data_IF_816716644930
#
_entry.id   IF_816716644930
#
_cell.length_a   1.000
_cell.length_b   1.000
_cell.length_c   1.000
_cell.angle_alpha   90.00
_cell.angle_beta   90.00
_cell.angle_gamma   90.00
#
_symmetry.space_group_name_H-M   'P 1'
#
loop_
_entity.id
_entity.type
_entity.pdbx_description
1 polymer ?
#
# COMPACT_ATOMS: atom_id res chain seq x y z
N UNK A 1 7.90 9.40 8.68
CA UNK A 1 8.82 9.85 8.49
C UNK A 1 8.88 9.12 6.82
N UNK A 2 8.08 9.94 6.12
CA UNK A 2 8.32 9.23 4.36
C UNK A 2 10.13 9.11 3.72
N UNK A 3 9.79 8.08 2.87
CA UNK A 3 11.65 8.44 2.28
C UNK A 3 10.92 7.95 0.55
N UNK A 4 11.74 8.65 -0.29
CA UNK A 4 11.41 8.48 -1.93
C UNK A 4 12.54 7.53 -2.00
N UNK A 5 12.74 5.89 -2.33
CA UNK A 5 13.87 5.24 -3.08
C UNK A 5 13.56 5.51 -4.46
N UNK A 6 15.22 5.21 -5.04
CA UNK A 6 14.92 4.73 -6.25
C UNK A 6 14.82 3.35 -7.02
N UNK A 7 14.62 2.94 -7.63
CA UNK A 7 13.73 1.84 -8.28
C UNK A 7 14.86 0.85 -8.08
N UNK A 8 16.09 1.10 -8.02
CA UNK A 8 17.38 0.26 -7.98
C UNK A 8 17.97 -0.03 -6.80
N UNK A 9 17.43 1.22 -5.43
CA UNK A 9 17.70 0.71 -4.36
C UNK A 9 16.89 -0.51 -3.83
N UNK A 10 17.52 -1.23 -2.44
CA UNK A 10 17.36 -2.41 -2.10
C UNK A 10 16.68 -1.88 -1.30
N UNK A 11 15.15 -2.33 -0.96
CA UNK A 11 14.10 -2.18 0.22
C UNK A 11 14.31 -3.72 1.17
N UNK A 12 14.12 -3.77 2.36
CA UNK A 12 14.24 -4.91 2.95
C UNK A 12 12.78 -5.08 3.58
N UNK A 13 11.66 -3.96 3.47
CA UNK A 13 10.66 -4.22 4.10
C UNK A 13 9.69 -4.54 3.40
N UNK A 14 8.44 -4.25 3.71
CA UNK A 14 7.06 -5.07 2.29
C UNK A 14 7.31 -3.84 1.50
N UNK A 15 6.68 -4.73 0.18
CA UNK A 15 6.88 -3.92 -1.24
C UNK A 15 5.66 -3.97 -2.11
N UNK A 16 4.81 -3.05 -1.87
CA UNK A 16 3.30 -3.41 -2.62
C UNK A 16 4.04 -3.40 -4.32
N UNK A 17 3.67 -4.42 -4.69
CA UNK A 17 3.74 -4.61 -5.96
C UNK A 17 2.76 -5.47 -7.19
N UNK A 18 2.48 -5.44 -8.33
CA UNK A 18 1.70 -6.65 -8.60
C UNK A 18 2.41 -7.47 -9.23
N UNK A 19 3.56 -7.99 -8.81
CA UNK A 19 4.24 -8.79 -8.97
C UNK A 19 4.33 -9.76 -7.79
N UNK A 20 3.58 -9.65 -6.76
CA UNK A 20 3.46 -9.89 -5.29
C UNK A 20 2.32 -11.39 -5.25
N UNK A 21 3.52 -12.53 -4.79
CA UNK A 21 2.42 -14.17 -4.93
C UNK A 21 1.71 -13.92 -3.54
N UNK A 22 2.01 -13.30 -2.67
CA UNK A 22 1.13 -13.19 -1.26
C UNK A 22 0.84 -11.81 -0.93
N UNK A 23 -1.05 -12.03 -0.39
CA UNK A 23 -1.55 -11.16 -0.03
C UNK A 23 -1.32 -10.99 1.19
N UNK A 24 -0.81 -9.48 1.72
CA UNK A 24 -0.64 -9.04 3.16
C UNK A 24 -1.52 -9.20 3.56
N UNK A 25 -1.01 -9.81 4.81
CA UNK A 25 -1.60 -10.21 6.28
C UNK A 25 -1.29 -10.22 7.61
N UNK A 26 -1.94 -10.25 8.54
CA UNK A 26 -1.15 -10.14 10.02
C UNK A 26 -0.32 -10.63 10.28
N UNK A 27 0.31 -11.25 9.43
CA UNK A 27 1.86 -12.12 9.81
C UNK A 27 2.98 -11.16 9.60
N UNK A 28 2.41 -10.39 8.55
CA UNK A 28 3.74 -9.29 7.94
C UNK A 28 3.64 -8.27 8.98
N UNK A 29 3.57 -7.95 9.99
CA UNK A 29 3.21 -6.94 10.62
C UNK A 29 4.65 -7.22 11.51
N UNK A 30 5.51 -7.93 11.46
CA UNK A 30 7.23 -7.85 11.87
C UNK A 30 7.94 -7.75 11.28
N UNK A 31 7.72 -7.95 9.68
CA UNK A 31 8.39 -6.98 8.93
C UNK A 31 7.84 -5.79 8.47
N UNK A 32 6.94 -5.32 8.92
CA UNK A 32 6.32 -3.76 8.89
C UNK A 32 7.21 -2.84 9.88
N UNK A 33 7.04 -3.74 11.14
CA UNK A 33 7.88 -3.40 12.29
C UNK A 33 9.35 -3.02 11.92
N UNK A 34 9.82 -3.73 11.47
CA UNK A 34 11.65 -3.99 11.49
C UNK A 34 11.84 -3.31 10.48
N UNK A 35 11.71 -3.12 8.93
CA UNK A 35 12.03 -3.02 7.87
C UNK A 35 10.86 -1.85 6.69
N UNK A 36 9.58 -1.51 7.15
CA UNK A 36 8.55 -0.95 6.92
C UNK A 36 7.83 -1.07 5.60
N UNK A 37 7.29 -0.13 5.43
CA UNK A 37 6.12 0.19 3.71
C UNK A 37 7.51 0.86 2.74
N UNK A 38 7.56 0.30 1.18
CA UNK A 38 7.15 0.52 0.41
C UNK A 38 5.99 0.45 -0.87
N UNK A 39 5.88 1.36 -1.37
CA UNK A 39 4.71 2.02 -2.18
C UNK A 39 5.30 2.41 -3.49
N UNK A 40 4.69 2.06 -4.53
CA UNK A 40 5.22 2.51 -6.31
C UNK A 40 4.24 3.86 -6.47
N UNK A 41 4.49 4.80 -6.53
CA UNK A 41 4.45 6.27 -6.63
C UNK A 41 3.83 6.57 -8.26
N UNK A 42 2.70 6.02 -9.02
CA UNK A 42 3.14 5.90 -10.04
C UNK A 42 1.44 6.08 -10.41
N UNK A 43 1.09 7.01 -11.59
CA UNK A 43 -0.60 6.74 -12.16
C UNK A 43 -0.60 5.66 -12.80
N UNK A 44 -1.55 4.80 -12.98
CA UNK A 44 -2.24 3.58 -12.95
C UNK A 44 -2.02 3.56 -15.05
N UNK A 45 -1.92 4.58 -15.56
CA UNK A 45 -1.86 4.45 -16.74
C UNK A 45 -0.01 4.31 -17.34
N UNK A 46 0.93 4.32 -16.16
CA UNK A 46 2.68 4.47 -16.57
C UNK A 46 2.63 3.06 -15.79
N UNK A 47 1.88 1.79 -15.23
CA UNK A 47 2.60 0.82 -14.56
C UNK A 47 3.38 0.07 -15.57
N UNK A 48 3.34 -0.15 -16.91
CA UNK A 48 3.78 -0.66 -17.56
C UNK A 48 4.95 -0.55 -17.75
N UNK A 49 5.57 1.20 -17.72
CA UNK A 49 6.83 1.45 -17.57
C UNK A 49 7.30 1.31 -16.35
N UNK A 50 6.85 0.43 -15.48
CA UNK A 50 7.76 0.62 -13.95
C UNK A 50 8.94 -0.65 -14.38
N UNK A 51 9.93 -0.70 -14.11
CA UNK A 51 11.01 -1.60 -14.25
C UNK A 51 10.94 -2.61 -13.07
N UNK A 52 9.95 -3.04 -12.85
CA UNK A 52 9.81 -3.87 -11.38
C UNK A 52 10.75 -5.50 -11.64
N UNK A 53 10.88 -5.82 -12.49
CA UNK A 53 12.13 -6.86 -12.78
C UNK A 53 13.65 -5.94 -11.88
N UNK A 54 13.89 -4.66 -12.06
CA UNK A 54 15.10 -4.18 -11.36
C UNK A 54 14.22 -4.51 -9.45
N UNK A 55 13.13 -4.14 -9.25
CA UNK A 55 12.81 -4.14 -7.74
C UNK A 55 12.70 -5.72 -7.33
N UNK A 56 13.70 -6.52 -6.94
CA UNK A 56 13.73 -7.51 -6.85
C UNK A 56 14.04 -7.87 -5.31
N UNK A 57 14.42 -6.73 -4.07
CA UNK A 57 14.82 -6.89 -2.87
C UNK A 57 13.57 -6.45 -2.16
N UNK A 58 12.95 -7.27 -0.79
CA UNK A 58 12.52 -7.31 -0.06
C UNK A 58 10.68 -8.26 -0.41
N UNK A 59 9.99 -7.83 0.71
CA UNK A 59 8.71 -8.96 0.66
C UNK A 59 7.44 -8.61 -0.22
N UNK A 60 7.65 -8.66 -1.40
CA UNK A 60 6.27 -8.32 -2.37
C UNK A 60 5.51 -8.93 -1.81
N UNK A 61 4.10 -7.87 -1.48
CA UNK A 61 2.65 -8.41 -1.44
C UNK A 61 1.78 -7.70 -2.50
N UNK A 62 1.09 -8.39 -2.67
CA UNK A 62 -0.22 -7.94 -3.23
C UNK A 62 -0.92 -7.01 -2.15
N UNK A 63 -2.12 -6.15 -2.41
CA UNK A 63 -3.61 -6.28 -1.06
C UNK A 63 -4.63 -7.08 -1.58
N UNK A 64 -5.45 -7.36 -0.87
CA UNK A 64 -6.88 -8.33 -0.61
C UNK A 64 -7.62 -7.38 -1.62
N UNK A 65 -8.86 -8.02 -1.77
CA UNK A 65 -9.89 -6.85 -2.71
C UNK A 65 -10.07 -5.82 -1.97
N UNK A 66 -10.18 -4.27 -2.15
CA UNK A 66 -10.60 -3.25 -1.08
C UNK A 66 -11.14 -2.23 -2.73
N UNK A 67 -12.00 -1.52 -1.81
CA UNK A 67 -12.58 -0.09 -3.00
C UNK A 67 -12.07 0.94 -2.65
N UNK A 68 -11.66 1.76 -3.32
CA UNK A 68 -11.23 2.95 -3.33
C UNK A 68 -12.33 4.01 -2.96
N UNK A 69 -11.81 5.00 -2.14
CA UNK A 69 -12.51 5.95 -1.77
C UNK A 69 -11.76 7.29 -1.70
N UNK A 70 -10.60 7.56 -2.48
CA UNK A 70 -10.17 8.61 -3.16
C UNK A 70 -11.15 8.95 -4.34
N UNK A 71 -10.80 10.65 -4.22
CA UNK A 71 -11.86 11.29 -5.24
C UNK A 71 -11.44 11.19 -6.91
N UNK A 72 -10.85 10.40 -7.35
CA UNK A 72 -10.13 9.75 -8.48
C UNK A 72 -11.15 8.44 -9.20
N UNK A 73 -11.04 7.50 -7.73
CA UNK A 73 -11.42 6.24 -8.53
C UNK A 73 -13.02 5.75 -7.34
N UNK A 74 -13.84 6.70 -6.61
CA UNK A 74 -14.05 6.24 -5.62
C UNK A 74 -15.16 4.97 -6.08
N UNK A 75 -15.55 4.63 -5.29
CA UNK A 75 -16.38 3.22 -5.66
C UNK A 75 -15.96 1.70 -6.46
N UNK A 76 -14.48 1.97 -6.75
CA UNK A 76 -13.78 1.10 -8.35
C UNK A 76 -12.78 -0.02 -7.35
N UNK A 77 -13.44 -1.19 -7.74
CA UNK A 77 -12.20 -2.10 -6.67
C UNK A 77 -10.74 -1.88 -6.92
N UNK A 78 -9.87 -2.33 -6.34
CA UNK A 78 -8.15 -2.32 -6.67
C UNK A 78 -7.57 -1.03 -7.33
N UNK A 79 -8.25 -0.01 -6.98
CA UNK A 79 -8.05 1.68 -7.87
C UNK A 79 -7.89 2.03 -6.82
N UNK A 80 -6.78 1.62 -5.50
CA UNK A 80 -6.52 2.54 -4.34
C UNK A 80 -5.43 3.68 -4.87
N UNK A 81 -5.27 4.63 -4.45
CA UNK A 81 -4.05 5.39 -4.02
C UNK A 81 -3.02 4.70 -3.35
N UNK A 82 -2.10 5.74 -3.57
CA UNK A 82 -0.65 5.24 -2.44
C UNK A 82 -1.11 5.47 -0.84
N UNK A 83 -1.89 6.21 -0.98
CA UNK A 83 -2.03 6.35 0.64
C UNK A 83 -2.95 5.47 1.29
N UNK A 84 -4.19 4.89 0.20
CA UNK A 84 -5.07 3.91 0.93
C UNK A 84 -4.35 2.87 0.44
N UNK A 85 -3.18 2.53 -0.34
CA UNK A 85 -2.66 0.82 -0.47
C UNK A 85 -1.75 1.00 1.34
N UNK A 86 -1.11 2.24 1.22
CA UNK A 86 -0.19 2.42 2.74
C UNK A 86 -1.18 1.92 4.20
N UNK A 87 -2.41 2.71 4.25
CA UNK A 87 -3.31 2.86 5.20
C UNK A 87 -4.14 1.17 5.39
N UNK A 88 -4.44 0.41 4.35
CA UNK A 88 -4.89 -0.78 4.20
C UNK A 88 -3.51 -1.69 4.67
N UNK A 89 -2.48 -1.35 4.28
CA UNK A 89 -1.54 -2.33 4.64
C UNK A 89 -1.50 -2.48 6.29
N UNK A 90 -1.00 -0.77 6.65
CA UNK A 90 -1.40 -0.98 8.29
C UNK A 90 -2.31 -1.39 8.90
N UNK A 91 -3.55 -1.16 8.09
CA UNK A 91 -4.63 -1.83 9.06
C UNK A 91 -4.55 -3.08 8.94
N UNK A 92 -4.24 -4.22 8.10
CA UNK A 92 -4.61 -5.32 8.03
C UNK A 92 -3.13 -5.94 9.02
N UNK A 93 -1.87 -5.44 9.09
CA UNK A 93 -1.07 -5.55 9.85
C UNK A 93 -1.57 -4.68 11.47
N UNK A 94 -2.10 -5.08 11.85
CA UNK A 94 -3.20 -4.76 12.86
C UNK A 94 -2.50 -3.26 13.47
N UNK A 95 -2.06 -2.62 13.19
CA UNK A 95 -1.55 -1.05 13.23
C UNK A 95 -2.54 0.25 12.97
N UNK A 96 -3.77 -0.44 13.53
CA UNK A 96 -4.95 0.59 12.91
C UNK A 96 -5.37 1.83 13.24
N UNK A 97 -4.44 2.84 14.18
CA UNK A 97 -4.29 3.91 14.40
C UNK A 97 -3.47 4.93 13.85
N UNK A 98 -2.26 4.08 12.89
CA UNK A 98 -1.36 4.42 12.12
C UNK A 98 -2.18 4.60 11.16
N UNK A 99 -3.07 3.51 10.79
CA UNK A 99 -3.85 3.93 9.43
C UNK A 99 -5.07 4.46 9.50
N UNK A 100 -5.76 5.12 10.50
CA UNK A 100 -6.20 6.14 10.69
C UNK A 100 -5.80 7.24 10.65
N UNK A 101 -4.62 7.53 11.35
CA UNK A 101 -3.97 9.11 11.42
C UNK A 101 -3.40 9.21 10.30
N UNK A 102 -2.72 8.02 8.79
CA UNK A 102 -2.39 8.19 7.87
C UNK A 102 -3.92 8.77 6.90
N UNK A 103 -4.98 8.32 7.00
CA UNK A 103 -5.62 8.50 6.22
C UNK A 103 -7.06 9.83 6.83
N UNK A 104 -6.42 10.32 8.27
CA UNK A 104 -6.98 11.57 9.04
C UNK A 104 -6.32 12.70 7.99
N UNK A 105 -5.29 12.52 7.75
CA UNK A 105 -5.07 13.88 6.82
C UNK A 105 -5.75 14.34 5.33
N UNK A 106 -6.71 13.31 4.97
CA UNK A 106 -7.25 13.32 3.75
C UNK A 106 -9.05 14.02 4.20
N UNK A 107 -9.64 14.68 3.61
CA UNK A 107 -11.07 14.93 4.32
C UNK A 107 -11.88 13.84 4.14
N UNK A 108 -11.23 12.78 2.62
CA UNK A 108 -12.03 11.58 2.32
C UNK A 108 -11.57 10.18 2.91
N UNK A 109 -10.12 10.27 3.86
CA UNK A 109 -9.85 9.32 4.27
C UNK A 109 -10.58 8.32 5.07
N UNK A 110 -11.51 8.89 6.51
CA UNK A 110 -12.40 7.93 6.81
C UNK A 110 -13.42 7.06 6.03
N UNK A 111 -13.46 7.39 5.28
CA UNK A 111 -14.62 6.99 4.17
C UNK A 111 -13.98 5.59 3.55
N UNK A 112 -12.83 5.37 3.31
CA UNK A 112 -12.05 4.58 3.21
C UNK A 112 -11.87 3.58 4.02
N UNK A 113 -12.02 3.51 4.78
CA UNK A 113 -11.85 2.70 6.25
C UNK A 113 -12.97 2.22 6.57
N UNK A 114 -14.26 3.22 6.89
CA UNK A 114 -15.82 2.55 6.43
C UNK A 114 -16.32 1.72 5.11
N UNK A 115 -15.52 2.24 4.16
CA UNK A 115 -16.01 1.46 2.80
C UNK A 115 -15.42 -0.04 2.73
N UNK A 116 -14.31 -0.33 3.90
CA UNK A 116 -13.64 -1.70 3.78
C UNK A 116 -13.45 -2.13 5.74
N UNK A 117 -14.58 -1.91 5.85
CA UNK A 117 -14.78 -2.44 7.39
C UNK A 117 -14.97 -3.81 7.55
N UNK A 118 -16.21 -4.18 6.69
CA UNK A 118 -16.96 -5.94 6.35
C UNK A 118 -15.67 -7.15 6.41
#
# INVERSE_FOLDING_TARGET
FFFILRCKQPFRGIVLSPNGTQAVSPSDAHILDENGLSVIDCSWARLDEIPFAQMRAGHHRILPWLVAANTVNYGRPSKLSCAEAAAATLYICGKKEAAKALMGEFGWGMEFIRLNRE
#
